data_IF_728708733542
#
_entry.id   IF_728708733542
#
_cell.length_a   1.000
_cell.length_b   1.000
_cell.length_c   1.000
_cell.angle_alpha   90.00
_cell.angle_beta   90.00
_cell.angle_gamma   90.00
#
_symmetry.space_group_name_H-M   'P 1'
#
loop_
_entity.id
_entity.type
_entity.pdbx_description
1 polymer ?
#
# COMPACT_ATOMS: atom_id res chain seq x y z
N UNK A 1 32.46 35.29 6.30
CA UNK A 1 33.63 35.57 4.98
C UNK A 1 33.55 34.13 4.37
N UNK A 2 34.21 33.51 4.24
CA UNK A 2 34.38 31.88 4.07
C UNK A 2 33.47 31.23 2.77
N UNK A 3 32.28 31.45 2.97
CA UNK A 3 31.18 30.45 2.04
C UNK A 3 30.86 31.60 1.29
N UNK A 4 30.55 32.71 1.65
CA UNK A 4 30.50 33.86 0.54
C UNK A 4 31.46 33.78 -0.76
N UNK A 5 33.07 33.21 -0.18
CA UNK A 5 33.54 33.42 -1.16
C UNK A 5 33.83 32.72 -2.47
N UNK A 6 33.04 31.35 -1.97
CA UNK A 6 32.56 30.31 -2.75
C UNK A 6 31.55 30.96 -4.37
N UNK A 7 31.11 31.76 -4.16
CA UNK A 7 30.49 32.28 -5.35
C UNK A 7 29.22 31.62 -5.65
N UNK A 8 28.12 30.73 -4.99
CA UNK A 8 27.70 29.93 -4.76
C UNK A 8 26.20 30.81 -4.23
N UNK A 9 25.87 31.84 -4.24
CA UNK A 9 25.42 32.49 -3.67
C UNK A 9 25.23 32.32 -1.57
N UNK A 10 23.82 33.07 -1.38
CA UNK A 10 23.42 32.87 0.35
C UNK A 10 23.65 31.45 0.78
N UNK A 11 24.56 31.69 1.45
CA UNK A 11 24.88 30.43 2.10
C UNK A 11 23.62 29.99 3.29
N UNK A 12 23.32 29.09 3.01
CA UNK A 12 21.86 28.40 3.74
C UNK A 12 22.45 27.67 5.01
N UNK A 13 22.13 27.99 6.73
CA UNK A 13 22.79 27.28 7.28
C UNK A 13 21.63 26.17 8.17
N UNK A 14 21.96 24.78 8.15
CA UNK A 14 21.30 24.12 8.12
C UNK A 14 21.94 22.80 9.83
N UNK A 15 20.68 22.75 10.07
CA UNK A 15 21.23 21.73 11.33
C UNK A 15 20.52 19.71 11.24
N UNK A 16 21.34 18.94 10.51
CA UNK A 16 21.02 17.89 10.41
C UNK A 16 20.82 16.92 11.50
N UNK A 17 21.08 17.21 12.54
CA UNK A 17 20.69 16.92 14.02
C UNK A 17 18.95 17.52 14.57
N UNK A 18 19.26 18.42 14.95
CA UNK A 18 18.05 19.39 15.50
C UNK A 18 17.36 19.74 14.06
N UNK A 19 17.41 19.90 12.45
CA UNK A 19 16.42 20.17 11.83
C UNK A 19 16.54 21.71 11.56
N UNK A 20 16.88 22.37 12.30
CA UNK A 20 16.74 24.11 12.53
C UNK A 20 17.35 24.28 10.71
N UNK A 21 16.75 25.47 9.87
CA UNK A 21 17.29 25.66 8.65
C UNK A 21 16.96 24.78 7.29
N UNK A 22 16.51 23.55 8.30
CA UNK A 22 15.95 22.47 6.72
C UNK A 22 14.47 23.10 5.82
N UNK A 23 13.47 23.97 6.57
CA UNK A 23 12.48 24.28 5.64
C UNK A 23 12.63 25.44 4.51
N UNK A 24 13.72 26.72 5.54
CA UNK A 24 14.07 27.71 4.53
C UNK A 24 14.59 27.33 3.12
N UNK A 25 15.55 25.84 3.21
CA UNK A 25 16.03 25.33 2.49
C UNK A 25 15.60 24.85 1.07
N UNK A 26 14.57 24.59 2.09
CA UNK A 26 13.38 23.65 1.44
C UNK A 26 12.53 24.73 0.49
N UNK A 27 12.22 25.73 0.85
CA UNK A 27 11.58 26.50 0.35
C UNK A 27 12.02 27.61 -0.78
N UNK A 28 13.24 27.79 -0.69
CA UNK A 28 14.70 28.10 -1.71
C UNK A 28 14.50 26.90 -2.71
N UNK A 29 14.37 25.96 -2.27
CA UNK A 29 14.84 24.75 -3.54
C UNK A 29 13.37 24.90 -4.59
N UNK A 30 12.66 24.66 -4.01
CA UNK A 30 11.49 24.79 -4.56
C UNK A 30 11.44 25.91 -6.01
N UNK A 31 11.71 27.44 -5.62
CA UNK A 31 11.85 28.27 -6.34
C UNK A 31 12.36 27.50 -7.39
N UNK A 32 13.79 26.62 -7.56
CA UNK A 32 14.84 26.62 -8.54
C UNK A 32 14.34 25.15 -9.64
N UNK A 33 13.33 24.66 -8.77
CA UNK A 33 12.70 23.36 -9.85
C UNK A 33 11.77 23.43 -10.64
N UNK A 34 11.72 23.17 -11.58
CA UNK A 34 11.08 23.20 -12.90
C UNK A 34 9.66 23.47 -12.66
N UNK A 35 8.79 24.38 -12.76
CA UNK A 35 7.40 24.29 -12.51
C UNK A 35 5.85 22.79 -12.54
N UNK A 36 6.15 21.79 -11.70
CA UNK A 36 5.67 20.66 -12.48
C UNK A 36 4.44 21.00 -13.00
N UNK A 37 3.89 21.34 -14.23
CA UNK A 37 2.88 21.93 -14.18
C UNK A 37 1.76 21.21 -14.30
N UNK A 38 2.09 19.94 -15.15
CA UNK A 38 1.70 18.15 -15.24
C UNK A 38 2.24 17.29 -14.49
N UNK A 39 2.25 16.55 -13.37
CA UNK A 39 2.45 15.16 -13.46
C UNK A 39 1.63 13.88 -14.51
N UNK A 40 2.84 13.80 -15.73
CA UNK A 40 1.37 12.69 -16.54
C UNK A 40 0.36 11.90 -15.95
N UNK A 41 -0.86 12.10 -15.37
CA UNK A 41 -1.53 10.99 -15.41
C UNK A 41 -1.22 9.79 -16.25
N UNK A 42 -0.22 9.65 -15.78
CA UNK A 42 -0.15 7.78 -16.72
C UNK A 42 -1.24 7.08 -15.97
N UNK A 43 -2.06 6.36 -16.96
CA UNK A 43 -3.07 5.28 -16.46
C UNK A 43 -2.58 3.88 -16.06
N UNK A 44 -0.98 4.09 -15.49
CA UNK A 44 -0.09 3.02 -15.60
C UNK A 44 -0.46 2.33 -14.14
N UNK A 45 -0.72 1.28 -13.85
CA UNK A 45 -1.05 0.43 -12.21
C UNK A 45 0.97 0.09 -12.37
N UNK A 46 1.37 1.05 -11.43
CA UNK A 46 2.74 -0.20 -11.14
C UNK A 46 2.32 -1.44 -9.32
N UNK A 47 2.81 -2.54 -10.23
CA UNK A 47 2.82 -3.75 -10.02
C UNK A 47 3.80 -4.11 -9.61
N UNK A 48 4.17 -4.93 -8.57
CA UNK A 48 5.14 -6.11 -8.06
C UNK A 48 4.75 -7.42 -8.20
N UNK A 49 5.97 -8.30 -8.58
CA UNK A 49 5.55 -9.85 -8.54
C UNK A 49 6.50 -10.15 -6.65
N UNK A 50 5.95 -9.97 -5.91
CA UNK A 50 7.02 -10.66 -4.82
C UNK A 50 6.57 -12.04 -3.96
N UNK A 51 7.51 -12.31 -3.22
CA UNK A 51 7.48 -13.86 -2.75
C UNK A 51 9.14 -14.20 -2.86
N UNK A 52 8.77 -15.74 -1.85
CA UNK A 52 10.64 -16.49 -1.43
C UNK A 52 10.91 -17.25 -3.00
N UNK A 53 11.88 -17.37 -3.02
CA UNK A 53 12.50 -17.83 -3.76
C UNK A 53 11.38 -19.22 -4.59
N UNK A 54 11.75 -19.93 -5.87
CA UNK A 54 11.10 -20.74 -6.15
C UNK A 54 9.56 -20.64 -6.10
N UNK A 55 8.73 -19.82 -5.78
CA UNK A 55 7.10 -19.58 -5.48
C UNK A 55 6.61 -19.70 -7.08
N UNK A 56 7.56 -19.45 -7.73
CA UNK A 56 7.32 -19.32 -9.38
C UNK A 56 6.71 -18.14 -9.81
N UNK A 57 7.46 -16.81 -9.26
CA UNK A 57 7.05 -15.56 -9.66
C UNK A 57 7.81 -15.44 -11.44
N UNK A 58 8.90 -16.14 -11.79
CA UNK A 58 9.11 -16.08 -13.15
C UNK A 58 8.43 -16.61 -14.11
N UNK A 59 7.90 -17.78 -13.97
CA UNK A 59 6.82 -17.94 -14.45
C UNK A 59 5.80 -17.45 -14.73
N UNK A 60 5.41 -16.52 -13.08
CA UNK A 60 3.90 -15.74 -13.51
C UNK A 60 4.57 -14.45 -14.48
N UNK A 61 5.59 -14.23 -14.47
CA UNK A 61 6.01 -12.91 -15.70
C UNK A 61 5.96 -13.29 -16.92
N UNK A 62 6.26 -14.20 -16.94
CA UNK A 62 6.49 -14.92 -18.86
C UNK A 62 4.68 -14.95 -18.77
N UNK A 63 4.02 -15.83 -18.17
CA UNK A 63 2.48 -15.99 -18.29
C UNK A 63 1.95 -14.41 -18.77
N UNK A 64 2.10 -13.74 -17.81
CA UNK A 64 1.60 -12.43 -18.24
C UNK A 64 2.21 -11.62 -19.42
N UNK A 65 3.42 -12.30 -20.34
CA UNK A 65 3.81 -12.18 -21.55
C UNK A 65 3.26 -12.69 -22.56
N UNK A 66 2.61 -13.92 -22.44
CA UNK A 66 2.46 -14.77 -23.32
C UNK A 66 0.59 -14.59 -23.78
N UNK A 67 0.10 -14.28 -22.66
CA UNK A 67 -1.21 -14.22 -23.15
C UNK A 67 -1.97 -13.38 -24.07
N UNK A 68 -0.83 -12.93 -24.60
CA UNK A 68 -1.62 -11.51 -25.85
C UNK A 68 -1.20 -10.26 -25.50
N UNK A 69 -0.21 -9.33 -26.71
CA UNK A 69 -0.25 -8.43 -26.69
C UNK A 69 0.21 -7.27 -25.33
N UNK A 70 1.75 -7.93 -25.00
CA UNK A 70 2.43 -6.87 -24.23
C UNK A 70 3.13 -5.99 -24.79
N UNK A 71 2.96 -4.72 -25.08
CA UNK A 71 3.74 -4.16 -26.25
C UNK A 71 4.61 -3.50 -25.13
N UNK A 72 5.94 -4.75 -25.37
CA UNK A 72 7.20 -4.42 -24.78
C UNK A 72 7.80 -3.08 -24.80
N UNK A 73 7.42 -1.57 -24.72
CA UNK A 73 7.55 -0.54 -25.26
C UNK A 73 9.12 -0.11 -24.06
N UNK A 74 10.26 -0.17 -24.84
CA UNK A 74 11.15 0.70 -24.19
C UNK A 74 11.57 1.93 -24.00
N UNK A 75 10.46 2.52 -23.26
CA UNK A 75 10.60 3.70 -22.78
C UNK A 75 11.37 4.36 -22.14
N UNK A 76 12.67 5.13 -23.79
CA UNK A 76 13.80 5.42 -23.23
C UNK A 76 13.42 6.94 -22.62
N UNK A 77 13.92 7.13 -21.92
CA UNK A 77 13.53 8.85 -20.60
C UNK A 77 13.80 8.70 -19.24
N UNK A 78 14.11 7.72 -18.58
CA UNK A 78 14.57 7.95 -17.27
C UNK A 78 16.24 6.89 -17.16
N UNK A 79 17.02 7.70 -16.66
CA UNK A 79 18.53 6.91 -16.79
C UNK A 79 18.97 6.32 -15.10
N UNK A 80 17.77 5.52 -14.72
CA UNK A 80 17.77 4.84 -13.55
C UNK A 80 16.97 3.48 -13.48
N UNK A 81 16.17 3.24 -14.49
CA UNK A 81 15.25 2.45 -14.05
C UNK A 81 14.85 1.71 -15.30
N UNK A 82 16.36 0.98 -16.18
CA UNK A 82 16.02 0.12 -17.59
C UNK A 82 15.73 -1.40 -17.61
N UNK A 83 14.86 -1.46 -16.35
CA UNK A 83 14.47 -2.80 -15.89
C UNK A 83 13.06 -3.50 -15.51
N UNK A 84 12.06 -2.28 -15.89
CA UNK A 84 10.86 -2.45 -15.60
C UNK A 84 9.82 -3.09 -17.00
N UNK A 85 8.94 -4.20 -17.19
CA UNK A 85 8.41 -4.51 -17.61
C UNK A 85 6.86 -3.88 -18.46
N UNK A 86 6.77 -3.03 -19.55
CA UNK A 86 5.22 -2.57 -19.20
C UNK A 86 4.07 -3.53 -19.93
N UNK A 87 3.28 -3.99 -19.23
CA UNK A 87 2.07 -4.87 -20.09
C UNK A 87 1.05 -4.34 -20.45
N UNK A 88 0.10 -3.85 -21.49
CA UNK A 88 -1.50 -3.78 -21.69
C UNK A 88 -2.63 -4.56 -21.93
N UNK A 89 -3.14 -4.38 -21.07
CA UNK A 89 -4.84 -5.26 -21.17
C UNK A 89 -6.16 -4.19 -21.18
N UNK A 90 -6.92 -4.47 -22.20
CA UNK A 90 -8.38 -3.75 -22.55
C UNK A 90 -7.70 -2.21 -21.79
N UNK A 91 -6.89 -1.97 -22.62
CA UNK A 91 -6.38 -0.50 -22.91
C UNK A 91 -6.30 -0.01 -21.34
N UNK A 92 -5.84 -0.68 -20.56
CA UNK A 92 -4.73 -0.23 -19.12
C UNK A 92 -3.22 -0.69 -19.35
N UNK A 93 -2.62 -0.06 -18.71
CA UNK A 93 -1.15 -0.19 -18.93
C UNK A 93 -0.95 -0.48 -17.29
N UNK A 94 -0.14 -1.76 -17.29
CA UNK A 94 0.28 -2.37 -16.03
C UNK A 94 2.08 -2.29 -15.94
N UNK A 95 2.82 -1.46 -15.10
CA UNK A 95 4.47 -1.55 -15.19
C UNK A 95 4.56 -2.63 -14.23
N UNK A 96 5.06 -3.76 -14.67
CA UNK A 96 5.85 -4.99 -13.77
C UNK A 96 7.02 -4.58 -13.31
N UNK A 97 6.87 -3.72 -12.07
CA UNK A 97 8.59 -3.04 -11.41
C UNK A 97 9.71 -4.16 -10.99
N UNK A 98 10.89 -4.00 -11.14
CA UNK A 98 11.82 -4.78 -10.77
C UNK A 98 11.94 -6.34 -11.63
N UNK A 99 11.50 -6.20 -13.02
CA UNK A 99 11.45 -7.92 -13.31
C UNK A 99 12.77 -8.57 -13.75
N UNK A 100 13.70 -7.77 -13.86
CA UNK A 100 14.97 -8.32 -13.75
C UNK A 100 16.04 -9.14 -13.11
N UNK A 101 15.08 -8.62 -11.35
CA UNK A 101 15.84 -10.02 -10.37
C UNK A 101 14.86 -10.97 -10.94
N UNK A 102 13.90 -10.83 -11.37
CA UNK A 102 13.00 -12.49 -11.68
C UNK A 102 13.42 -12.91 -13.15
N UNK A 103 14.18 -12.53 -14.07
CA UNK A 103 14.54 -12.94 -15.24
C UNK A 103 16.39 -13.56 -14.79
N UNK A 104 17.08 -12.61 -13.65
CA UNK A 104 18.50 -13.10 -13.34
C UNK A 104 18.45 -14.56 -12.53
N UNK A 105 17.71 -14.51 -11.87
CA UNK A 105 17.41 -15.78 -10.80
C UNK A 105 17.83 -17.06 -11.69
N UNK A 106 17.13 -17.01 -12.89
CA UNK A 106 17.25 -18.66 -13.57
C UNK A 106 18.69 -19.00 -13.73
N UNK A 107 19.48 -18.69 -13.50
CA UNK A 107 21.05 -18.35 -14.17
C UNK A 107 22.19 -18.35 -13.23
N UNK A 108 21.48 -18.49 -12.07
CA UNK A 108 22.76 -18.19 -10.95
C UNK A 108 22.64 -19.43 -9.61
N UNK A 109 23.59 -20.76 -9.26
CA UNK A 109 23.42 -21.10 -8.18
C UNK A 109 23.95 -20.51 -6.80
N UNK A 110 23.34 -20.53 -5.98
CA UNK A 110 23.63 -20.13 -4.59
C UNK A 110 24.02 -18.86 -4.31
N UNK A 111 24.04 -18.60 -3.17
CA UNK A 111 24.43 -17.34 -2.52
C UNK A 111 23.54 -15.72 -2.96
N UNK A 112 22.34 -16.01 -2.99
CA UNK A 112 21.55 -14.97 -3.53
C UNK A 112 20.35 -14.29 -3.07
N UNK A 113 20.24 -15.06 -1.44
CA UNK A 113 19.12 -15.08 -0.77
C UNK A 113 18.88 -13.76 0.07
N UNK A 114 20.15 -13.40 0.42
CA UNK A 114 20.03 -11.99 1.44
C UNK A 114 19.96 -10.68 0.47
N UNK A 115 20.05 -10.76 -0.99
CA UNK A 115 19.94 -9.44 -1.73
C UNK A 115 18.63 -9.82 -2.57
N UNK A 116 17.96 -10.86 -2.57
CA UNK A 116 16.53 -11.49 -2.90
C UNK A 116 15.70 -10.17 -2.11
N UNK A 117 15.57 -10.16 -1.03
CA UNK A 117 14.86 -9.77 0.52
C UNK A 117 15.06 -7.75 0.16
N UNK A 118 16.03 -7.52 0.24
CA UNK A 118 16.51 -6.30 -0.06
C UNK A 118 15.79 -5.54 -1.60
N UNK A 119 16.12 -6.33 -2.43
CA UNK A 119 15.13 -6.28 -3.84
C UNK A 119 13.66 -6.09 -3.84
N UNK A 120 13.26 -7.07 -3.44
CA UNK A 120 11.48 -7.23 -2.59
C UNK A 120 11.36 -5.73 -1.97
N UNK A 121 12.02 -5.60 -1.02
CA UNK A 121 11.39 -4.49 -0.22
C UNK A 121 11.18 -3.21 -1.06
N UNK A 122 12.18 -2.86 -1.67
CA UNK A 122 12.64 -1.56 -3.08
C UNK A 122 11.48 -1.91 -3.98
N UNK A 123 11.35 -3.20 -4.35
CA UNK A 123 10.24 -3.70 -5.07
C UNK A 123 8.91 -2.58 -4.77
N UNK A 124 8.96 -2.93 -3.56
CA UNK A 124 7.04 -3.06 -2.98
C UNK A 124 7.35 -1.60 -2.56
N UNK A 125 8.16 -0.25 -2.63
CA UNK A 125 8.55 0.90 -1.83
C UNK A 125 8.11 1.69 -3.31
N UNK A 126 8.36 1.24 -4.69
CA UNK A 126 7.77 1.43 -5.75
C UNK A 126 6.77 0.93 -5.88
N UNK A 127 5.89 0.32 -6.16
CA UNK A 127 4.79 0.13 -6.70
C UNK A 127 3.11 0.22 -6.10
N UNK A 128 2.62 0.04 -6.79
CA UNK A 128 0.91 0.73 -6.12
C UNK A 128 0.34 -0.39 -5.33
N UNK A 129 0.73 -1.89 -6.11
CA UNK A 129 0.08 -3.57 -6.04
C UNK A 129 0.73 -3.98 -5.83
N UNK A 130 0.84 -5.08 -4.85
CA UNK A 130 1.93 -6.14 -4.73
C UNK A 130 1.39 -7.51 -5.19
N UNK A 131 1.76 -7.96 -6.20
CA UNK A 131 1.68 -9.85 -6.24
C UNK A 131 2.14 -10.17 -5.37
N UNK A 132 1.76 -11.06 -4.26
CA UNK A 132 2.01 -11.85 -3.07
C UNK A 132 2.22 -13.53 -3.70
N UNK A 133 3.01 -13.85 -4.12
CA UNK A 133 3.11 -15.07 -4.71
C UNK A 133 3.84 -15.73 -3.41
N UNK A 134 2.38 -17.47 -3.16
CA UNK A 134 3.12 -17.98 -2.29
C UNK A 134 3.06 -19.75 -2.83
N UNK A 135 3.39 -20.21 -2.45
CA UNK A 135 3.27 -21.84 -3.05
C UNK A 135 2.61 -22.93 -2.62
N UNK A 136 1.81 -23.18 -3.58
CA UNK A 136 1.07 -23.77 -2.79
C UNK A 136 0.64 -25.20 -2.24
N UNK A 137 2.35 -25.72 -2.42
CA UNK A 137 2.66 -26.82 -1.60
C UNK A 137 3.42 -26.73 -0.67
N UNK A 138 4.51 -25.42 -0.16
CA UNK A 138 4.80 -24.52 0.56
C UNK A 138 4.05 -24.29 1.82
N UNK A 139 2.88 -23.68 1.07
CA UNK A 139 1.70 -22.93 2.08
C UNK A 139 2.74 -21.74 2.39
N UNK A 140 2.40 -20.92 3.65
CA UNK A 140 2.58 -19.65 3.99
C UNK A 140 3.70 -20.10 5.40
N UNK A 141 4.86 -19.68 4.72
CA UNK A 141 5.80 -19.72 5.32
C UNK A 141 6.42 -18.53 6.17
N UNK A 142 7.69 -18.57 7.50
CA UNK A 142 8.07 -17.12 8.10
C UNK A 142 8.37 -16.33 7.23
N UNK A 143 9.07 -16.83 6.09
CA UNK A 143 9.56 -15.61 5.13
C UNK A 143 8.45 -15.29 4.47
N UNK A 144 7.50 -15.82 4.60
CA UNK A 144 6.29 -14.98 4.02
C UNK A 144 5.91 -13.77 4.65
N UNK A 145 5.27 -14.57 5.92
CA UNK A 145 5.11 -13.23 6.67
C UNK A 145 5.83 -12.30 6.57
N UNK A 146 7.14 -12.22 7.12
CA UNK A 146 8.17 -11.16 6.68
C UNK A 146 7.64 -10.53 5.47
N UNK A 147 7.82 -10.82 4.71
CA UNK A 147 7.46 -9.97 3.16
C UNK A 147 6.11 -8.98 3.46
N UNK A 148 5.07 -10.34 4.12
CA UNK A 148 3.87 -9.85 4.17
C UNK A 148 3.70 -8.40 5.12
N UNK A 149 4.05 -8.38 6.19
CA UNK A 149 4.58 -7.70 6.96
C UNK A 149 5.41 -6.20 6.57
N UNK A 150 6.02 -6.64 5.44
CA UNK A 150 6.77 -5.19 4.49
C UNK A 150 5.84 -4.52 3.61
N UNK A 151 4.66 -5.46 3.46
CA UNK A 151 3.59 -4.66 2.51
C UNK A 151 2.49 -4.33 3.31
N UNK A 152 2.25 -4.38 4.63
CA UNK A 152 1.68 -3.57 5.42
C UNK A 152 2.28 -2.02 5.70
N UNK A 153 3.45 -2.53 5.57
CA UNK A 153 4.64 -1.63 6.78
C UNK A 153 4.47 -0.12 5.25
N UNK A 154 5.09 -0.34 4.29
CA UNK A 154 4.85 0.15 3.23
C UNK A 154 3.43 1.01 2.66
N UNK A 155 2.43 0.07 3.13
CA UNK A 155 1.13 1.13 2.87
C UNK A 155 0.67 0.55 1.74
N UNK A 156 1.13 -0.65 0.39
CA UNK A 156 0.70 -1.39 -0.75
C UNK A 156 -0.74 -2.21 -0.32
N UNK A 157 -1.11 -1.75 -1.89
CA UNK A 157 -2.07 -3.01 -2.19
C UNK A 157 -1.55 -4.35 -2.21
N UNK A 158 -2.70 -5.43 -1.96
CA UNK A 158 -1.89 -6.78 -1.90
C UNK A 158 -3.16 -7.38 -2.91
N UNK A 159 -2.49 -8.63 -3.65
CA UNK A 159 -3.81 -9.33 -4.17
C UNK A 159 -2.37 -10.63 -3.60
N UNK A 160 -3.15 -12.13 -2.88
CA UNK A 160 -2.20 -12.67 -2.39
C UNK A 160 -2.47 -13.80 -3.50
N UNK A 161 -1.22 -14.57 -4.27
CA UNK A 161 -1.55 -15.14 -4.91
C UNK A 161 -1.19 -16.87 -5.18
N UNK A 162 -1.64 -17.28 -4.82
CA UNK A 162 -1.56 -19.24 -4.38
C UNK A 162 -1.29 -19.68 -5.74
N UNK A 163 0.26 -20.07 -6.05
CA UNK A 163 0.82 -20.34 -7.14
C UNK A 163 0.78 -21.85 -7.03
N UNK A 164 1.04 -22.68 -8.64
CA UNK A 164 1.37 -24.00 -8.23
C UNK A 164 -0.18 -24.85 -8.03
N UNK A 165 -0.88 -23.76 -7.87
CA UNK A 165 -1.95 -24.99 -7.76
C UNK A 165 -2.66 -26.23 -8.51
N UNK A 166 -2.24 -26.87 -9.73
CA UNK A 166 -2.23 -27.54 -10.48
C UNK A 166 -1.52 -28.61 -9.27
N UNK A 167 -0.01 -28.52 -8.87
CA UNK A 167 0.40 -29.99 -8.62
C UNK A 167 -0.19 -30.36 -7.13
N UNK A 168 -1.55 -29.72 -6.49
CA UNK A 168 -1.89 -30.06 -5.57
C UNK A 168 -3.21 -30.84 -5.76
N UNK A 169 -3.24 -32.37 -5.21
CA UNK A 169 -4.72 -32.53 -5.78
C UNK A 169 -5.48 -32.42 -4.49
N UNK A 170 -6.51 -32.49 -5.07
CA UNK A 170 -7.48 -32.10 -4.75
C UNK A 170 -9.16 -32.79 -4.58
N UNK A 171 -9.33 -32.63 -3.52
CA UNK A 171 -11.30 -32.56 -3.87
C UNK A 171 -11.70 -31.36 -3.46
N UNK A 172 -13.40 -31.77 -3.47
CA UNK A 172 -14.22 -30.47 -3.31
C UNK A 172 -13.73 -29.47 -2.00
N UNK A 173 -13.41 -29.77 -0.79
CA UNK A 173 -13.05 -28.95 -0.69
C UNK A 173 -11.66 -28.37 0.50
N UNK A 174 -10.72 -28.69 -0.61
CA UNK A 174 -9.51 -28.97 -0.79
C UNK A 174 -9.12 -27.27 -0.61
N UNK A 175 -10.12 -26.28 -1.57
CA UNK A 175 -9.48 -24.81 -2.05
C UNK A 175 -10.06 -24.40 -0.55
N UNK A 176 -11.09 -24.53 0.34
CA UNK A 176 -11.91 -23.57 1.44
C UNK A 176 -10.63 -23.92 2.44
N UNK A 177 -10.20 -25.61 2.65
CA UNK A 177 -9.48 -25.80 3.56
C UNK A 177 -8.13 -25.01 3.42
N UNK A 178 -7.55 -24.89 2.26
CA UNK A 178 -6.22 -23.73 1.69
C UNK A 178 -6.42 -22.51 2.11
N UNK A 179 -7.45 -22.02 1.79
CA UNK A 179 -8.29 -20.67 2.07
C UNK A 179 -7.94 -20.31 3.80
N UNK A 180 -8.31 -20.85 4.28
CA UNK A 180 -8.52 -20.86 5.97
C UNK A 180 -7.22 -21.01 6.43
N UNK A 181 -6.38 -21.68 5.45
CA UNK A 181 -4.85 -21.92 6.46
C UNK A 181 -4.40 -20.65 5.96
N UNK A 182 -4.28 -19.76 4.38
CA UNK A 182 -3.35 -18.75 4.77
C UNK A 182 -4.23 -17.57 5.04
N UNK A 183 -5.32 -17.86 5.34
CA UNK A 183 -6.44 -16.38 6.50
C UNK A 183 -5.46 -16.74 7.50
N UNK A 184 -5.23 -17.90 7.94
CA UNK A 184 -5.47 -18.22 9.59
C UNK A 184 -3.66 -17.50 9.96
N UNK A 185 -2.67 -17.66 8.99
CA UNK A 185 -1.25 -17.20 8.60
C UNK A 185 -1.01 -15.97 8.26
N UNK A 186 -1.77 -15.48 7.17
CA UNK A 186 -1.99 -14.03 6.81
C UNK A 186 -2.68 -13.00 7.68
N UNK A 187 -3.85 -13.57 8.69
CA UNK A 187 -5.21 -12.39 9.44
C UNK A 187 -4.80 -11.22 9.05
N UNK A 188 -3.59 -10.43 9.02
CA UNK A 188 -3.31 -9.03 9.21
C UNK A 188 -3.52 -9.15 7.67
N UNK A 189 -3.65 -9.55 6.75
CA UNK A 189 -3.95 -9.65 4.83
C UNK A 189 -5.48 -9.84 5.29
N UNK A 190 -6.28 -9.78 5.66
CA UNK A 190 -7.62 -10.60 5.91
C UNK A 190 -8.71 -9.53 4.30
N UNK A 191 -7.85 -8.43 4.04
CA UNK A 191 -8.40 -6.90 3.63
C UNK A 191 -7.88 -7.64 1.65
N UNK A 192 -6.64 -8.19 1.81
CA UNK A 192 -6.10 -8.53 0.91
C UNK A 192 -7.30 -10.18 -0.07
N UNK A 193 -7.29 -9.58 -1.65
CA UNK A 193 -8.27 -11.04 -2.16
C UNK A 193 -7.21 -11.93 -2.51
N UNK A 194 -7.41 -13.20 -2.24
CA UNK A 194 -6.75 -14.71 -2.60
C UNK A 194 -7.30 -15.03 -3.67
N UNK A 195 -6.29 -15.24 -4.43
CA UNK A 195 -6.55 -16.36 -5.79
C UNK A 195 -5.52 -17.40 -5.99
N UNK A 196 -6.03 -18.41 -6.46
CA UNK A 196 -5.46 -19.63 -6.98
C UNK A 196 -5.32 -20.05 -8.34
N UNK A 197 -3.95 -19.99 -8.69
CA UNK A 197 -3.49 -19.75 -10.36
C UNK A 197 -2.31 -21.31 -10.58
N UNK A 198 -2.02 -21.48 -11.66
CA UNK A 198 -1.04 -22.19 -11.94
C UNK A 198 -0.37 -21.27 -12.80
N UNK A 199 0.70 -20.93 -13.10
CA UNK A 199 1.15 -19.79 -13.90
C UNK A 199 2.20 -21.35 -15.07
N UNK A 200 2.33 -22.07 -14.97
CA UNK A 200 2.85 -23.15 -15.79
C UNK A 200 1.92 -23.17 -16.87
N UNK A 201 0.42 -23.45 -16.63
CA UNK A 201 -0.59 -23.93 -17.04
C UNK A 201 -1.49 -22.95 -17.80
N UNK A 202 -1.60 -21.47 -17.13
CA UNK A 202 -1.61 -20.47 -17.23
C UNK A 202 -3.18 -20.60 -16.74
N UNK A 203 -3.60 -21.21 -16.16
CA UNK A 203 -4.82 -21.59 -15.42
C UNK A 203 -5.00 -20.35 -14.01
N UNK A 204 -6.08 -19.39 -14.53
CA UNK A 204 -6.46 -18.37 -13.72
C UNK A 204 -5.65 -17.01 -14.12
N UNK A 205 -4.70 -17.48 -14.95
CA UNK A 205 -3.71 -15.79 -14.34
C UNK A 205 -4.12 -14.58 -15.66
N UNK A 206 -4.88 -14.93 -16.30
CA UNK A 206 -5.79 -13.58 -16.58
C UNK A 206 -6.73 -13.21 -15.44
N UNK A 207 -7.73 -13.79 -14.77
CA UNK A 207 -8.30 -13.18 -13.88
C UNK A 207 -7.58 -12.17 -12.49
N UNK A 208 -6.29 -12.71 -12.82
CA UNK A 208 -5.68 -11.62 -11.35
C UNK A 208 -5.46 -10.22 -12.10
N UNK A 209 -5.66 -9.51 -13.19
CA UNK A 209 -5.71 -8.50 -13.91
C UNK A 209 -6.59 -7.65 -13.21
N UNK A 210 -7.66 -8.31 -13.41
CA UNK A 210 -9.49 -7.81 -12.60
C UNK A 210 -9.10 -7.49 -10.88
N UNK A 211 -8.13 -8.58 -10.90
CA UNK A 211 -7.91 -8.00 -9.07
C UNK A 211 -6.77 -7.08 -9.06
N UNK A 212 -6.19 -7.22 -9.69
CA UNK A 212 -5.04 -5.62 -9.66
C UNK A 212 -5.65 -4.07 -9.62
N UNK A 213 -6.62 -4.41 -10.58
CA UNK A 213 -7.90 -2.88 -11.07
C UNK A 213 -8.54 -2.48 -9.63
N UNK A 214 -8.84 -3.65 -9.62
CA UNK A 214 -9.79 -3.30 -8.30
C UNK A 214 -8.95 -3.22 -7.40
N UNK A 215 -8.03 -3.72 -6.50
CA UNK A 215 -7.05 -3.24 -5.48
C UNK A 215 -6.21 -1.84 -6.01
N UNK A 216 -5.93 -1.40 -7.40
CA UNK A 216 -5.72 -0.38 -7.40
C UNK A 216 -6.53 1.18 -6.97
N UNK A 217 -7.83 0.81 -7.50
CA UNK A 217 -8.88 1.47 -7.48
C UNK A 217 -9.19 1.52 -6.27
N UNK A 218 -9.72 1.00 -5.18
CA UNK A 218 -9.93 0.92 -3.71
C UNK A 218 -8.45 1.70 -3.28
N UNK A 219 -7.33 1.65 -3.77
CA UNK A 219 -5.98 1.93 -3.51
C UNK A 219 -5.65 3.45 -3.67
N UNK A 220 -6.37 4.07 -4.80
CA UNK A 220 -6.79 5.30 -4.86
C UNK A 220 -7.79 6.17 -4.28
N UNK A 221 -9.22 5.38 -4.09
CA UNK A 221 -10.62 5.50 -3.67
C UNK A 221 -10.46 6.95 -2.64
N UNK A 222 -10.77 8.11 -2.89
CA UNK A 222 -11.23 9.14 -2.27
C UNK A 222 -12.96 8.89 -1.77
N UNK A 223 -12.86 9.25 -0.34
CA UNK A 223 -14.52 9.22 0.19
C UNK A 223 -14.01 10.50 1.30
N UNK A 224 -15.48 11.19 0.82
CA UNK A 224 -16.01 12.68 1.20
C UNK A 224 -15.78 12.34 2.76
N UNK A 225 -15.82 13.38 3.35
CA UNK A 225 -15.98 13.70 4.85
C UNK A 225 -17.06 13.33 5.57
N UNK A 226 -17.87 13.81 4.74
CA UNK A 226 -19.51 13.32 5.14
C UNK A 226 -19.71 12.20 5.48
N UNK A 227 -19.43 11.06 4.32
CA UNK A 227 -19.51 9.29 3.95
C UNK A 227 -18.34 8.96 6.00
N UNK A 228 -17.81 9.47 5.91
CA UNK A 228 -16.51 8.81 7.27
C UNK A 228 -17.01 9.25 8.12
N UNK A 229 -17.39 10.62 8.41
CA UNK A 229 -18.17 10.52 9.77
C UNK A 229 -19.92 10.27 9.63
N UNK A 230 -20.19 9.83 9.02
CA UNK A 230 -21.49 9.11 8.70
C UNK A 230 -21.35 7.76 9.71
N UNK A 231 -19.98 6.88 8.85
CA UNK A 231 -19.43 5.55 9.31
C UNK A 231 -19.45 5.50 11.09
N UNK A 232 -18.54 6.91 11.20
CA UNK A 232 -18.08 7.36 12.79
C UNK A 232 -19.31 7.05 13.60
N UNK A 233 -20.16 8.32 13.39
CA UNK A 233 -21.37 8.05 14.19
C UNK A 233 -22.38 6.76 14.24
N UNK A 234 -22.53 6.11 12.92
CA UNK A 234 -23.37 4.60 13.50
C UNK A 234 -21.94 3.93 14.63
N UNK A 235 -20.91 3.61 14.21
CA UNK A 235 -19.95 2.93 14.70
C UNK A 235 -19.98 3.19 16.31
N UNK A 236 -19.75 4.61 16.71
CA UNK A 236 -19.61 4.92 18.15
C UNK A 236 -21.25 4.69 18.69
N UNK A 237 -22.44 4.90 18.01
CA UNK A 237 -23.90 4.44 18.69
C UNK A 237 -23.55 2.97 19.17
N UNK A 238 -23.14 1.88 18.46
CA UNK A 238 -23.11 0.85 18.19
C UNK A 238 -22.25 0.93 19.88
N UNK A 239 -20.91 0.98 19.60
CA UNK A 239 -19.76 1.04 20.34
C UNK A 239 -19.40 2.10 20.98
N UNK A 240 -19.42 2.54 22.25
CA UNK A 240 -19.13 4.03 22.55
C UNK A 240 -17.47 3.77 23.25
N UNK A 241 -16.72 4.72 22.65
CA UNK A 241 -15.40 4.70 23.76
C UNK A 241 -15.15 4.86 24.78
N UNK A 242 -14.78 4.05 25.12
CA UNK A 242 -14.49 2.96 27.05
C UNK A 242 -14.40 4.30 28.00
N UNK A 243 -14.65 4.05 28.69
CA UNK A 243 -14.44 5.29 29.94
C UNK A 243 -13.37 4.90 31.02
N UNK A 244 -12.52 5.58 31.48
CA UNK A 244 -11.33 5.53 31.83
C UNK A 244 -11.81 5.33 33.62
N UNK A 245 -10.46 4.63 34.81
CA UNK A 245 -11.30 4.75 36.06
C UNK A 245 -11.52 6.09 36.70
N UNK A 246 -11.43 7.29 35.88
CA UNK A 246 -11.40 8.43 36.23
C UNK A 246 -12.73 8.75 36.08
N UNK A 247 -13.60 8.50 35.17
CA UNK A 247 -14.89 8.45 34.59
C UNK A 247 -14.78 9.49 33.46
N UNK A 248 -13.40 9.69 32.76
CA UNK A 248 -12.92 10.47 31.85
C UNK A 248 -13.41 9.47 30.46
N UNK A 249 -14.23 9.93 29.26
CA UNK A 249 -14.04 8.97 28.21
C UNK A 249 -13.59 9.63 26.82
N UNK A 250 -12.89 8.81 26.20
CA UNK A 250 -12.90 8.98 24.95
C UNK A 250 -13.87 9.73 24.08
N UNK A 251 -13.65 10.89 23.22
CA UNK A 251 -14.34 11.75 22.34
C UNK A 251 -13.59 11.81 20.98
N UNK A 252 -14.01 11.49 20.15
CA UNK A 252 -14.39 11.23 18.76
C UNK A 252 -15.17 12.51 18.01
N UNK A 253 -14.26 13.80 17.79
CA UNK A 253 -14.63 14.96 17.06
C UNK A 253 -15.12 14.99 15.65
N UNK A 254 -14.52 14.11 14.26
CA UNK A 254 -14.45 14.28 13.31
C UNK A 254 -13.58 13.38 12.45
N UNK A 255 -13.89 12.71 11.64
CA UNK A 255 -12.59 12.11 10.41
C UNK A 255 -12.42 12.46 9.21
N UNK A 256 -11.48 12.16 8.73
CA UNK A 256 -11.54 12.56 7.25
C UNK A 256 -10.17 12.33 6.47
N UNK A 257 -10.54 11.81 5.64
CA UNK A 257 -9.04 10.90 4.51
C UNK A 257 -8.16 12.22 4.07
N UNK A 258 -7.30 11.91 4.70
CA UNK A 258 -5.98 12.85 4.21
C UNK A 258 -5.20 12.37 2.90
N UNK A 259 -4.99 10.81 2.97
CA UNK A 259 -4.38 10.72 1.82
C UNK A 259 -5.06 9.13 1.28
N UNK A 260 -4.71 9.00 0.10
CA UNK A 260 -5.46 7.88 -0.97
C UNK A 260 -4.84 6.54 -0.55
N UNK A 261 -3.51 6.78 -0.82
CA UNK A 261 -2.56 5.59 -1.61
C UNK A 261 -1.31 5.61 -0.26
N UNK A 262 -1.76 5.07 0.90
CA UNK A 262 -3.06 3.94 1.31
C UNK A 262 -3.82 4.78 1.67
N UNK A 263 -5.11 4.72 1.55
CA UNK A 263 -6.57 5.09 2.20
C UNK A 263 -6.04 5.34 3.99
N UNK A 264 -5.94 6.96 3.91
CA UNK A 264 -5.37 7.18 5.74
C UNK A 264 -6.71 8.18 6.10
N UNK A 265 -6.94 7.50 6.92
CA UNK A 265 -8.27 8.61 7.64
C UNK A 265 -7.64 8.93 8.83
N UNK A 266 -7.54 10.35 8.79
CA UNK A 266 -7.17 11.10 10.39
C UNK A 266 -8.53 11.49 10.91
N UNK A 267 -8.62 10.47 12.28
CA UNK A 267 -9.54 10.99 13.43
C UNK A 267 -9.28 11.97 14.45
N UNK A 268 -9.84 12.71 14.58
CA UNK A 268 -10.11 14.01 15.41
C UNK A 268 -10.67 13.95 16.87
N UNK A 269 -9.43 13.30 18.27
CA UNK A 269 -10.18 13.02 19.49
C UNK A 269 -9.41 14.37 20.07
N UNK A 270 -10.53 13.94 21.50
CA UNK A 270 -9.58 14.66 22.90
C UNK A 270 -8.59 14.39 23.31
N UNK A 271 -8.00 12.71 23.25
CA UNK A 271 -6.51 12.19 23.74
C UNK A 271 -6.58 11.21 23.25
N UNK A 272 -5.60 10.76 22.10
CA UNK A 272 -5.49 9.54 21.67
C UNK A 272 -4.98 8.22 22.31
N UNK A 273 -4.69 8.60 24.08
CA UNK A 273 -4.62 7.41 24.35
C UNK A 273 -5.34 6.97 25.42
N UNK A 274 -7.17 7.48 25.12
CA UNK A 274 -8.18 7.01 25.63
C UNK A 274 -8.55 5.47 24.49
N UNK A 275 -7.89 5.71 23.22
CA UNK A 275 -8.47 4.67 22.62
C UNK A 275 -7.58 3.19 22.28
N UNK A 276 -8.16 2.58 23.40
CA UNK A 276 -7.40 1.48 23.09
C UNK A 276 -6.65 0.71 22.03
N UNK A 277 -5.92 -0.05 21.91
CA UNK A 277 -5.90 -0.88 20.46
C UNK A 277 -7.18 -1.99 20.38
N UNK A 278 -8.09 -2.27 21.10
CA UNK A 278 -8.95 -3.20 20.40
C UNK A 278 -10.45 -2.21 20.21
N UNK A 279 -10.49 -0.91 20.55
CA UNK A 279 -11.34 0.15 20.27
C UNK A 279 -11.06 0.50 18.55
N UNK A 280 -9.41 0.91 18.65
CA UNK A 280 -9.21 1.33 17.11
C UNK A 280 -8.86 0.26 15.93
N UNK A 281 -9.20 -1.20 16.44
CA UNK A 281 -9.34 -1.87 15.77
C UNK A 281 -10.95 -2.41 15.46
N UNK A 282 -11.77 -1.97 16.30
CA UNK A 282 -12.93 -1.93 15.82
C UNK A 282 -13.21 -0.96 15.34
N UNK A 283 -12.98 0.51 15.02
CA UNK A 283 -13.37 1.45 14.10
C UNK A 283 -13.01 1.18 12.56
N UNK A 284 -11.50 0.58 13.00
CA UNK A 284 -10.97 -0.08 11.58
C UNK A 284 -11.65 -1.34 11.04
N UNK A 285 -12.32 -1.54 11.81
CA UNK A 285 -13.29 -3.09 11.24
C UNK A 285 -14.51 -2.34 10.96
N UNK A 286 -15.42 -1.48 11.24
CA UNK A 286 -16.27 -0.80 10.99
C UNK A 286 -16.29 0.18 9.75
N UNK A 287 -14.91 0.86 9.67
CA UNK A 287 -14.68 1.22 7.99
C UNK A 287 -14.64 0.62 6.98
N UNK A 288 -13.72 -0.45 7.61
CA UNK A 288 -13.99 -1.74 6.15
C UNK A 288 -15.39 -2.61 6.06
N UNK A 289 -16.38 -2.69 6.56
CA UNK A 289 -17.19 -3.24 6.64
C UNK A 289 -18.07 -2.24 6.09
N UNK A 290 -18.38 -0.78 6.47
CA UNK A 290 -19.13 0.28 5.44
C UNK A 290 -18.82 0.75 4.63
N UNK A 291 -17.10 1.26 4.26
CA UNK A 291 -16.69 1.56 2.87
C UNK A 291 -15.92 0.79 1.88
N UNK A 292 -15.72 -0.76 2.50
CA UNK A 292 -14.88 -1.69 1.33
C UNK A 292 -13.08 -1.59 1.82
N UNK A 293 -12.51 -1.05 0.93
CA UNK A 293 -11.24 -1.17 0.83
C UNK A 293 -10.57 -2.15 0.52
N UNK A 294 -11.70 -3.48 0.09
CA UNK A 294 -10.90 -4.16 -0.85
C UNK A 294 -9.69 -4.63 -2.02
N UNK A 295 -8.64 -5.38 -1.04
CA UNK A 295 -7.36 -5.47 -1.91
C UNK A 295 -6.41 -3.88 -1.42
N UNK A 296 -6.98 -3.05 0.04
CA UNK A 296 -6.11 -2.17 0.41
C UNK A 296 -5.64 -2.54 1.77
N UNK A 297 -4.70 -1.30 2.64
CA UNK A 297 -4.67 -1.48 3.78
C UNK A 297 -5.54 -0.25 4.22
N UNK A 298 -5.92 -0.01 5.24
CA UNK A 298 -6.81 1.07 5.55
C UNK A 298 -5.44 1.57 7.05
N UNK A 299 -5.32 3.10 7.22
CA UNK A 299 -3.99 3.88 7.77
C UNK A 299 -5.14 4.35 8.80
N UNK A 300 -5.61 4.30 10.20
CA UNK A 300 -6.11 5.22 11.00
C UNK A 300 -5.18 6.34 11.69
N UNK A 301 -5.65 7.21 11.94
CA UNK A 301 -4.61 8.42 12.27
C UNK A 301 -5.03 9.38 13.70
N UNK A 302 -4.71 8.91 14.75
CA UNK A 302 -5.38 9.66 15.81
C UNK A 302 -5.03 10.65 16.44
N UNK A 303 -5.41 11.81 16.11
CA UNK A 303 -4.64 13.17 16.30
C UNK A 303 -5.39 13.97 17.74
N UNK A 304 -5.21 13.92 18.60
CA UNK A 304 -4.99 15.39 19.87
C UNK A 304 -5.13 16.64 19.33
N UNK A 305 -6.33 17.22 19.26
CA UNK A 305 -6.87 18.44 19.60
C UNK A 305 -5.76 19.52 20.43
N UNK A 306 -4.90 20.18 20.09
CA UNK A 306 -4.28 21.27 20.98
C UNK A 306 -5.74 22.06 21.24
N UNK A 307 -6.00 23.04 21.85
CA UNK A 307 -7.21 23.57 22.93
C UNK A 307 -7.62 24.93 21.72
N UNK A 308 -6.46 25.69 21.04
CA UNK A 308 -6.89 26.33 20.01
C UNK A 308 -7.10 26.02 18.70
N UNK A 309 -7.87 25.25 18.63
CA UNK A 309 -8.44 24.54 17.08
C UNK A 309 -10.04 24.31 17.23
N UNK A 310 -10.58 24.44 18.81
CA UNK A 310 -11.99 24.26 19.02
C UNK A 310 -12.35 25.39 18.87
N UNK A 311 -11.74 26.53 18.97
CA UNK A 311 -13.12 27.82 18.53
C UNK A 311 -12.79 28.21 16.41
N UNK A 312 -12.54 27.65 16.12
CA UNK A 312 -12.42 28.18 14.66
C UNK A 312 -13.27 27.23 13.71
N UNK A 313 -13.30 26.05 14.34
CA UNK A 313 -14.60 25.56 13.64
C UNK A 313 -16.20 25.70 13.94
N UNK A 314 -16.30 25.92 15.15
CA UNK A 314 -17.76 26.58 15.79
C UNK A 314 -17.90 27.63 15.09
N UNK A 315 -17.30 28.80 14.90
CA UNK A 315 -17.76 30.22 14.32
C UNK A 315 -17.68 29.62 13.04
N UNK A 316 -17.07 28.95 12.28
CA UNK A 316 -17.90 28.71 10.72
C UNK A 316 -18.79 27.61 10.24
N UNK A 317 -19.79 27.08 11.46
CA UNK A 317 -20.90 26.62 11.81
C UNK A 317 -21.83 27.55 11.41
N UNK A 318 -21.88 28.47 12.76
CA UNK A 318 -22.70 29.67 12.82
C UNK A 318 -23.05 30.75 11.74
N UNK A 319 -22.17 30.48 10.15
CA UNK A 319 -21.61 32.13 9.54
C UNK A 319 -22.91 31.28 8.63
N UNK A 320 -23.75 29.86 8.76
CA UNK A 320 -24.63 29.70 7.09
C UNK A 320 -26.47 29.70 7.85
N UNK A 321 -26.49 30.86 7.98
CA UNK A 321 -27.91 31.24 7.73
C UNK A 321 -28.47 32.42 7.11
#
# INVERSE_FOLDING_TARGET
AMFWELGLGEPYPISGIHGNGTGELLDELITHLPPITEIPETNEVRVAIVGRPNVGKSSLLNAFLGENRAIVSPISGTTRDAIDTVVERNGKTYRLIDTAGIRKKKNVEYGAEFFGINRAFKAIRRTEVVLFVIDALDGVTEQDQKLADRIIEEGRACVIVVNKWDAVEKDAYTIYTYEQEVRSRLYFMEWAETIFISASTGKRVEKILDLIDNAANEYQRRVTTSVINEVLEEAISWNSPPTTRQGRQGKIYYGTQVTSKPPTIALFVNDPKRFPDNYRRYIQSQFRQHLGFTGTPIRLIWRGKKAREVEHNTVNRATRV
#
